data_IF_291965967326
#
_entry.id   IF_291965967326
#
_cell.length_a   1.000
_cell.length_b   1.000
_cell.length_c   1.000
_cell.angle_alpha   90.00
_cell.angle_beta   90.00
_cell.angle_gamma   90.00
#
_symmetry.space_group_name_H-M   'P 1'
#
loop_
_entity.id
_entity.type
_entity.pdbx_description
1 polymer ?
#
# COMPACT_ATOMS: atom_id res chain seq x y z
N UNK A 1 11.31 -20.89 -3.09
CA UNK A 1 11.35 -21.82 -2.01
C UNK A 1 10.11 -21.23 -1.52
N UNK A 2 8.45 -21.53 -1.39
CA UNK A 2 7.91 -20.89 -0.35
C UNK A 2 7.64 -21.49 0.49
N UNK A 3 8.06 -21.48 1.40
CA UNK A 3 8.05 -21.37 3.00
C UNK A 3 7.73 -20.46 3.73
N UNK A 4 5.74 -20.25 3.86
CA UNK A 4 5.26 -19.78 5.13
C UNK A 4 5.97 -20.33 6.10
N UNK A 5 6.52 -19.66 7.24
CA UNK A 5 7.03 -20.15 8.50
C UNK A 5 5.68 -21.26 9.27
N UNK A 6 5.73 -22.62 9.20
CA UNK A 6 5.45 -23.22 10.48
C UNK A 6 6.25 -23.24 11.68
N UNK A 7 6.06 -22.53 12.61
CA UNK A 7 6.18 -21.73 13.70
C UNK A 7 5.38 -23.10 14.69
N UNK A 8 5.29 -24.50 14.09
CA UNK A 8 5.22 -25.66 14.78
C UNK A 8 5.78 -25.71 15.75
N UNK A 9 6.49 -25.89 17.18
CA UNK A 9 7.01 -26.15 17.53
C UNK A 9 8.10 -24.89 17.85
N UNK A 10 7.29 -23.41 17.61
CA UNK A 10 8.05 -22.44 18.25
C UNK A 10 7.12 -22.31 19.84
N UNK A 11 7.98 -21.90 20.69
CA UNK A 11 7.76 -21.98 22.22
C UNK A 11 8.32 -20.79 22.74
N UNK A 12 8.24 -20.48 23.99
CA UNK A 12 8.50 -20.15 24.91
C UNK A 12 10.16 -19.97 25.39
N UNK A 13 10.67 -20.87 25.41
CA UNK A 13 11.59 -21.20 25.26
C UNK A 13 12.73 -21.13 24.16
N UNK A 14 12.05 -21.36 22.63
CA UNK A 14 12.62 -20.83 21.34
C UNK A 14 12.60 -18.86 21.84
N UNK A 15 11.71 -18.54 22.30
CA UNK A 15 11.31 -17.33 21.86
C UNK A 15 12.47 -15.92 22.95
N UNK A 16 12.62 -17.03 24.12
CA UNK A 16 13.63 -16.70 25.39
C UNK A 16 14.99 -16.33 24.14
N UNK A 17 15.05 -17.65 23.58
CA UNK A 17 16.79 -18.48 23.48
C UNK A 17 17.08 -16.86 21.98
N UNK A 18 15.50 -16.41 21.09
CA UNK A 18 16.34 -15.57 20.16
C UNK A 18 16.06 -14.00 20.56
N UNK A 19 15.64 -13.80 22.19
CA UNK A 19 15.52 -12.31 22.50
C UNK A 19 17.27 -12.49 23.33
N UNK A 20 17.58 -13.58 23.65
CA UNK A 20 18.67 -13.10 24.67
C UNK A 20 20.13 -13.11 23.25
N UNK A 21 20.03 -13.14 22.06
CA UNK A 21 20.76 -12.89 21.20
C UNK A 21 22.49 -13.80 21.14
N UNK A 22 23.26 -13.32 20.18
CA UNK A 22 24.21 -14.39 20.46
C UNK A 22 24.33 -15.61 19.46
N UNK A 23 24.84 -16.69 20.36
CA UNK A 23 24.99 -18.05 19.68
C UNK A 23 23.43 -18.67 20.42
N UNK A 24 22.60 -18.38 20.82
CA UNK A 24 21.02 -18.77 21.56
C UNK A 24 20.54 -18.39 20.09
N UNK A 25 20.52 -16.80 19.87
CA UNK A 25 19.81 -16.45 18.88
C UNK A 25 19.89 -17.40 17.28
N UNK A 26 21.32 -17.25 16.91
CA UNK A 26 21.79 -17.85 15.62
C UNK A 26 20.95 -19.33 15.47
N UNK A 27 21.00 -20.14 16.81
CA UNK A 27 20.59 -21.73 16.72
C UNK A 27 19.44 -21.87 16.76
N UNK A 28 18.58 -20.87 16.95
CA UNK A 28 17.28 -20.44 16.93
C UNK A 28 16.73 -20.44 15.51
N UNK A 29 17.26 -19.19 14.71
CA UNK A 29 17.15 -18.89 13.71
C UNK A 29 17.75 -20.07 12.70
N UNK A 30 18.18 -20.46 13.17
CA UNK A 30 19.14 -21.60 11.77
C UNK A 30 18.08 -23.13 11.90
N UNK A 31 17.09 -23.07 13.42
CA UNK A 31 16.48 -24.25 13.70
C UNK A 31 15.20 -24.07 12.40
N UNK A 32 14.70 -22.45 12.37
CA UNK A 32 13.96 -21.68 11.66
C UNK A 32 14.12 -21.17 10.86
N UNK A 33 15.05 -21.29 9.85
CA UNK A 33 15.53 -20.81 8.84
C UNK A 33 14.82 -21.13 7.38
N UNK A 34 13.53 -21.23 7.53
CA UNK A 34 12.49 -21.32 6.55
C UNK A 34 12.02 -20.61 6.91
N UNK A 35 11.97 -19.45 7.98
CA UNK A 35 10.84 -18.73 8.33
C UNK A 35 11.95 -16.81 8.28
N UNK A 36 10.75 -15.89 7.99
CA UNK A 36 11.48 -14.72 7.79
C UNK A 36 11.89 -14.26 9.11
N UNK A 37 13.10 -13.91 9.01
CA UNK A 37 14.32 -13.65 10.37
C UNK A 37 13.41 -12.50 11.47
N UNK A 38 12.82 -11.74 10.59
CA UNK A 38 11.96 -10.35 11.44
C UNK A 38 10.46 -10.99 12.17
N UNK A 39 10.01 -11.88 11.24
CA UNK A 39 8.77 -12.39 11.69
C UNK A 39 9.01 -13.21 12.76
N UNK A 40 9.83 -13.94 12.80
CA UNK A 40 10.40 -15.40 13.78
C UNK A 40 10.91 -14.34 14.95
N UNK A 41 11.72 -13.04 14.76
CA UNK A 41 11.59 -12.38 15.47
C UNK A 41 10.10 -11.77 16.47
N UNK A 42 9.58 -11.02 15.65
CA UNK A 42 8.29 -10.67 16.21
C UNK A 42 7.32 -11.36 16.51
N UNK A 43 7.36 -12.83 16.77
CA UNK A 43 6.74 -13.73 17.21
C UNK A 43 7.42 -14.00 18.18
N UNK A 44 8.27 -14.18 18.86
CA UNK A 44 9.68 -14.45 19.69
C UNK A 44 8.77 -13.33 21.06
N UNK A 45 8.46 -11.78 20.62
CA UNK A 45 8.49 -10.96 21.28
C UNK A 45 6.92 -10.93 21.82
N UNK A 46 6.13 -11.34 20.60
CA UNK A 46 4.68 -11.46 21.08
C UNK A 46 4.35 -12.50 22.44
N UNK A 47 5.24 -13.31 22.09
CA UNK A 47 5.20 -14.86 22.90
C UNK A 47 5.62 -13.93 24.22
N UNK A 48 6.82 -13.39 24.53
CA UNK A 48 7.34 -12.95 25.66
C UNK A 48 6.40 -11.75 26.23
N UNK A 49 5.88 -11.30 25.52
CA UNK A 49 4.70 -10.30 26.03
C UNK A 49 3.42 -11.17 26.19
N UNK A 50 2.79 -11.91 25.98
CA UNK A 50 1.82 -12.63 26.47
C UNK A 50 2.02 -14.00 27.54
N UNK A 51 3.75 -14.12 27.86
CA UNK A 51 4.09 -14.66 28.78
C UNK A 51 4.83 -14.21 29.87
N UNK A 52 4.04 -13.26 29.93
CA UNK A 52 4.51 -12.45 31.06
C UNK A 52 4.53 -13.00 32.69
N UNK A 53 4.02 -13.54 33.53
CA UNK A 53 3.72 -14.50 34.61
C UNK A 53 4.39 -15.81 34.56
N UNK A 54 4.37 -16.29 33.46
CA UNK A 54 5.22 -17.15 33.37
C UNK A 54 6.71 -17.34 33.45
N UNK A 55 7.17 -16.30 32.69
CA UNK A 55 8.41 -15.96 32.78
C UNK A 55 8.78 -14.98 33.93
N UNK A 56 7.91 -14.38 34.93
CA UNK A 56 8.55 -13.99 36.30
C UNK A 56 8.41 -15.07 37.29
N UNK A 57 7.60 -16.11 37.02
CA UNK A 57 7.65 -17.24 38.26
C UNK A 57 9.11 -18.33 37.53
N UNK A 58 9.09 -18.80 36.30
CA UNK A 58 9.95 -19.55 35.99
C UNK A 58 11.34 -19.31 35.35
N UNK A 59 11.27 -18.27 34.62
CA UNK A 59 12.62 -17.73 34.48
C UNK A 59 13.15 -16.07 35.31
N UNK A 60 13.00 -15.69 36.39
CA UNK A 60 12.82 -15.14 36.78
C UNK A 60 14.60 -13.68 36.59
N UNK A 61 15.59 -15.00 36.51
CA UNK A 61 17.04 -14.04 36.00
C UNK A 61 16.52 -13.47 34.39
N UNK A 62 15.91 -13.74 33.78
CA UNK A 62 15.91 -13.43 32.50
C UNK A 62 14.36 -12.08 32.22
N UNK A 63 13.54 -12.24 33.09
CA UNK A 63 12.64 -11.18 33.17
C UNK A 63 13.21 -9.84 33.62
N UNK A 64 13.99 -10.36 35.02
CA UNK A 64 14.80 -9.27 35.79
C UNK A 64 15.73 -8.42 34.53
N UNK A 65 16.26 -9.52 34.11
CA UNK A 65 17.13 -8.92 33.21
C UNK A 65 16.67 -7.74 32.00
N UNK A 66 15.55 -7.90 31.27
CA UNK A 66 14.92 -7.42 30.44
C UNK A 66 14.18 -6.08 30.95
N UNK A 67 14.02 -6.09 32.61
CA UNK A 67 13.33 -5.63 32.91
C UNK A 67 14.24 -4.13 33.64
N UNK A 68 15.29 -4.68 34.06
CA UNK A 68 16.93 -3.82 34.14
C UNK A 68 16.94 -2.79 32.44
N UNK A 69 16.45 -3.93 31.86
CA UNK A 69 17.39 -2.92 30.27
C UNK A 69 16.15 -2.33 29.93
N UNK A 70 14.58 -2.13 30.87
CA UNK A 70 13.54 -1.39 30.10
C UNK A 70 13.20 -1.79 28.65
N UNK A 71 13.18 -3.19 28.62
CA UNK A 71 12.67 -3.62 27.06
C UNK A 71 11.29 -4.13 27.36
N UNK A 72 10.43 -3.22 26.82
CA UNK A 72 8.69 -3.78 26.74
C UNK A 72 8.81 -4.46 25.48
N UNK A 73 8.48 -6.04 25.51
CA UNK A 73 8.41 -6.83 24.44
C UNK A 73 7.14 -6.71 23.40
N UNK A 74 6.37 -6.31 23.95
CA UNK A 74 5.27 -5.77 23.02
C UNK A 74 6.09 -4.55 21.99
N UNK A 75 7.19 -3.41 22.28
CA UNK A 75 7.18 -2.42 21.55
C UNK A 75 8.36 -3.09 21.04
N UNK A 76 8.74 -3.81 21.43
CA UNK A 76 9.73 -4.84 20.75
C UNK A 76 8.89 -5.59 19.53
N UNK A 77 8.06 -6.50 19.73
CA UNK A 77 7.43 -6.84 18.79
C UNK A 77 6.84 -5.87 17.51
N UNK A 78 6.51 -4.93 18.04
CA UNK A 78 5.79 -4.02 17.32
C UNK A 78 7.26 -3.13 15.97
N UNK A 79 8.27 -3.00 16.70
CA UNK A 79 9.69 -2.43 15.72
C UNK A 79 10.00 -3.32 15.07
N UNK A 80 10.09 -4.82 15.19
CA UNK A 80 10.24 -5.72 14.19
C UNK A 80 8.93 -6.17 13.39
N UNK A 81 8.13 -5.75 13.00
CA UNK A 81 7.14 -5.84 12.24
C UNK A 81 6.90 -4.76 11.39
N UNK A 82 6.88 -3.71 12.35
CA UNK A 82 6.78 -2.24 11.64
C UNK A 82 8.28 -2.11 10.37
N UNK A 83 9.61 -2.51 11.17
CA UNK A 83 10.59 -1.98 10.10
C UNK A 83 11.20 -3.31 9.23
N UNK A 84 10.74 -4.57 9.15
CA UNK A 84 11.74 -5.06 8.71
C UNK A 84 11.12 -6.44 7.59
N UNK A 85 9.65 -6.76 7.74
CA UNK A 85 9.47 -7.64 7.05
C UNK A 85 9.21 -7.09 5.33
N UNK A 86 9.97 -7.42 4.52
CA UNK A 86 9.55 -7.49 3.25
C UNK A 86 8.46 -8.79 2.90
N UNK A 87 7.58 -8.17 1.94
CA UNK A 87 6.98 -9.52 1.44
C UNK A 87 7.70 -10.72 0.79
N UNK A 88 7.28 -11.89 0.67
CA UNK A 88 7.86 -12.59 0.38
C UNK A 88 7.57 -12.88 -1.40
N UNK A 89 8.70 -13.51 -2.28
CA UNK A 89 8.14 -13.28 -3.42
C UNK A 89 6.68 -13.57 -4.17
N UNK A 90 6.51 -14.87 -3.54
CA UNK A 90 4.75 -15.20 -3.69
C UNK A 90 3.80 -13.98 -3.75
N UNK A 91 3.61 -13.80 -2.53
CA UNK A 91 3.15 -12.07 -2.59
C UNK A 91 3.46 -11.31 -3.57
N UNK A 92 4.80 -10.96 -3.69
CA UNK A 92 5.28 -9.87 -4.66
C UNK A 92 4.43 -10.09 -6.14
N UNK A 93 4.34 -11.03 -6.54
CA UNK A 93 3.76 -11.70 -7.45
C UNK A 93 2.68 -11.90 -7.88
N UNK A 94 1.82 -12.20 -6.65
CA UNK A 94 -0.06 -12.44 -6.82
C UNK A 94 0.02 -10.84 -6.33
N UNK A 95 0.45 -9.98 -5.73
CA UNK A 95 0.11 -8.76 -5.60
C UNK A 95 -0.24 -7.88 -7.43
N UNK A 96 1.47 -7.49 -7.58
CA UNK A 96 1.38 -7.53 -9.07
C UNK A 96 0.38 -7.93 -10.33
N UNK A 97 0.11 -9.40 -9.85
CA UNK A 97 -0.85 -9.53 -10.93
C UNK A 97 -2.33 -9.49 -10.36
N UNK A 98 -2.28 -9.08 -9.25
CA UNK A 98 -3.88 -8.55 -8.88
C UNK A 98 -4.01 -6.96 -9.44
N UNK A 99 -2.68 -6.31 -9.04
CA UNK A 99 -2.47 -4.61 -9.78
C UNK A 99 -2.99 -4.89 -11.06
N UNK A 100 -2.34 -5.63 -12.12
CA UNK A 100 -2.65 -5.66 -13.71
C UNK A 100 -3.84 -6.15 -13.64
N UNK A 101 -4.69 -6.72 -12.72
CA UNK A 101 -5.75 -6.90 -13.14
C UNK A 101 -6.72 -5.28 -13.24
N UNK A 102 -6.63 -5.12 -11.72
CA UNK A 102 -7.34 -3.97 -11.64
C UNK A 102 -7.21 -2.71 -12.39
N UNK A 103 -5.79 -2.76 -13.17
CA UNK A 103 -5.54 -1.55 -13.91
C UNK A 103 -6.53 -2.15 -14.93
N UNK A 104 -6.31 -3.28 -15.39
CA UNK A 104 -6.66 -3.69 -16.90
C UNK A 104 -8.56 -3.44 -16.92
N UNK A 105 -9.00 -3.56 -15.29
CA UNK A 105 -10.51 -3.33 -15.12
C UNK A 105 -10.96 -2.10 -15.52
N UNK A 106 -10.20 -1.14 -14.85
CA UNK A 106 -10.01 0.01 -15.14
C UNK A 106 -10.36 1.10 -15.84
N UNK A 107 -9.29 0.28 -17.38
CA UNK A 107 -9.20 0.68 -18.53
C UNK A 107 -10.27 0.48 -19.25
N UNK A 108 -10.42 -0.72 -18.93
CA UNK A 108 -11.66 -1.22 -19.79
C UNK A 108 -13.29 -0.61 -19.13
N UNK A 109 -13.12 0.12 -18.28
CA UNK A 109 -14.64 0.58 -17.62
C UNK A 109 -14.79 1.79 -18.31
N UNK A 110 -15.39 2.29 -19.47
CA UNK A 110 -15.59 3.38 -19.86
C UNK A 110 -16.40 4.28 -18.82
N UNK A 111 -17.18 4.21 -18.00
CA UNK A 111 -17.57 4.94 -16.98
C UNK A 111 -16.44 5.63 -16.14
N UNK A 112 -15.51 4.69 -15.62
CA UNK A 112 -14.61 5.25 -15.02
C UNK A 112 -13.23 6.36 -16.18
N UNK A 113 -12.98 5.85 -16.90
CA UNK A 113 -12.34 6.26 -17.84
C UNK A 113 -12.99 7.99 -18.47
N UNK A 114 -14.06 7.57 -18.87
CA UNK A 114 -14.82 8.78 -18.97
C UNK A 114 -14.75 10.37 -18.23
N UNK A 115 -15.02 9.81 -16.69
CA UNK A 115 -15.08 10.61 -15.52
C UNK A 115 -13.34 11.03 -15.49
N UNK A 116 -12.88 9.84 -15.48
CA UNK A 116 -11.61 10.70 -15.09
C UNK A 116 -10.96 11.51 -15.62
N UNK A 117 -11.23 11.69 -17.03
CA UNK A 117 -10.83 12.77 -18.35
C UNK A 117 -11.38 14.45 -17.47
N UNK A 118 -12.63 14.07 -16.63
CA UNK A 118 -13.55 15.21 -16.22
C UNK A 118 -13.07 16.20 -15.01
N UNK A 119 -11.91 15.11 -14.28
CA UNK A 119 -11.38 15.84 -12.92
C UNK A 119 -10.28 16.88 -13.18
N UNK A 120 -11.33 18.18 -11.79
CA UNK A 120 -10.93 19.62 -12.42
C UNK A 120 -9.86 19.32 -11.14
N UNK A 121 -8.82 20.38 -11.34
CA UNK A 121 -7.90 20.85 -10.48
C UNK A 121 -8.60 21.72 -9.74
N UNK A 122 -8.56 22.45 -8.04
CA UNK A 122 -9.45 23.72 -7.68
C UNK A 122 -9.36 24.93 -8.22
N UNK A 123 -8.24 25.17 -8.90
CA UNK A 123 -8.34 26.67 -9.90
C UNK A 123 -9.38 26.86 -11.15
N UNK A 124 -9.55 25.10 -11.87
CA UNK A 124 -10.80 25.08 -13.00
C UNK A 124 -12.08 24.99 -12.66
N UNK A 125 -12.28 25.48 -11.06
CA UNK A 125 -13.90 25.36 -10.12
C UNK A 125 -14.29 26.17 -10.14
N UNK A 126 -15.14 26.84 -10.25
CA UNK A 126 -15.30 28.31 -10.97
C UNK A 126 -16.96 28.63 -10.68
N UNK A 127 -18.09 27.46 -10.15
CA UNK A 127 -18.86 27.34 -9.24
C UNK A 127 -19.38 26.69 -8.36
N UNK A 128 -20.61 26.86 -7.41
CA UNK A 128 -21.11 25.80 -6.71
C UNK A 128 -21.28 24.59 -7.56
N UNK A 129 -22.13 24.28 -8.66
CA UNK A 129 -22.38 23.80 -9.47
C UNK A 129 -21.16 22.46 -9.58
N UNK A 130 -19.67 23.14 -10.50
CA UNK A 130 -18.89 22.32 -10.73
C UNK A 130 -18.11 21.75 -9.55
N UNK A 131 -18.73 22.31 -8.41
CA UNK A 131 -17.80 21.55 -6.87
C UNK A 131 -18.84 20.40 -6.78
N UNK A 132 -20.56 20.24 -7.04
CA UNK A 132 -21.25 19.25 -7.16
C UNK A 132 -21.29 18.21 -7.82
N UNK A 133 -20.47 18.82 -9.45
CA UNK A 133 -20.31 17.88 -10.79
C UNK A 133 -18.60 17.37 -10.16
N UNK A 134 -17.91 17.96 -9.67
CA UNK A 134 -16.62 17.25 -9.08
C UNK A 134 -16.43 16.41 -8.40
N UNK A 135 -18.01 16.01 -7.33
CA UNK A 135 -17.86 15.21 -6.23
C UNK A 135 -18.88 14.23 -6.63
N UNK A 136 -19.58 14.20 -7.93
CA UNK A 136 -20.40 13.36 -8.49
C UNK A 136 -19.05 12.51 -9.30
N UNK A 137 -18.66 13.36 -10.11
CA UNK A 137 -17.44 12.96 -10.67
C UNK A 137 -16.50 11.36 -9.79
N UNK A 138 -15.88 12.38 -9.25
CA UNK A 138 -15.19 11.34 -7.94
C UNK A 138 -16.02 10.17 -7.17
N UNK A 139 -17.74 10.11 -6.70
CA UNK A 139 -18.04 9.51 -6.46
C UNK A 139 -18.66 8.02 -6.93
N UNK A 140 -18.62 8.49 -8.18
CA UNK A 140 -18.85 7.46 -9.56
C UNK A 140 -17.67 6.92 -9.53
N UNK A 141 -16.57 7.43 -9.52
CA UNK A 141 -15.41 6.66 -10.12
C UNK A 141 -14.55 5.22 -8.73
N UNK A 142 -15.29 5.99 -7.48
CA UNK A 142 -14.89 5.79 -6.21
C UNK A 142 -16.05 4.21 -6.34
N UNK A 143 -17.03 4.41 -6.49
CA UNK A 143 -18.13 3.16 -6.45
C UNK A 143 -17.84 2.21 -7.44
N UNK A 144 -17.41 2.84 -8.59
CA UNK A 144 -17.25 1.86 -9.80
C UNK A 144 -15.92 0.72 -9.41
N UNK A 145 -14.99 1.78 -8.36
CA UNK A 145 -13.62 1.15 -8.08
C UNK A 145 -13.79 -0.40 -7.19
N UNK A 146 -14.93 0.71 -5.76
CA UNK A 146 -15.20 -0.61 -5.13
C UNK A 146 -15.37 -2.23 -6.26
N UNK A 147 -16.20 -2.48 -7.22
CA UNK A 147 -17.09 -3.39 -7.97
C UNK A 147 -15.58 -3.94 -8.35
N UNK A 148 -14.79 -3.55 -9.17
CA UNK A 148 -13.29 -3.74 -9.72
C UNK A 148 -12.45 -4.57 -8.70
N UNK A 149 -12.60 -3.85 -7.33
CA UNK A 149 -11.75 -4.30 -5.85
C UNK A 149 -12.15 -5.43 -5.73
N UNK A 150 -13.73 -5.71 -5.38
CA UNK A 150 -14.48 -6.79 -5.06
C UNK A 150 -13.91 -8.47 -6.08
N UNK A 151 -14.44 -7.93 -6.94
CA UNK A 151 -13.81 -8.52 -8.36
C UNK A 151 -12.40 -9.29 -8.34
N UNK A 152 -11.66 -8.42 -8.78
CA UNK A 152 -10.28 -8.63 -8.52
C UNK A 152 -9.58 -9.57 -7.80
N UNK A 153 -9.98 -8.94 -6.15
CA UNK A 153 -9.51 -9.93 -5.12
C UNK A 153 -10.22 -10.57 -4.05
N UNK A 154 -11.42 -10.99 -4.51
CA UNK A 154 -12.57 -12.34 -4.59
C UNK A 154 -13.43 -11.74 -3.28
N UNK A 155 -13.80 -10.67 -2.70
CA UNK A 155 -14.08 -9.96 -1.50
C UNK A 155 -15.36 -9.26 -1.85
N UNK A 156 -16.56 -10.57 -2.06
CA UNK A 156 -17.99 -10.25 -1.78
C UNK A 156 -18.74 -9.18 -0.89
N UNK A 157 -17.73 -8.87 -0.01
CA UNK A 157 -18.71 -8.24 1.42
C UNK A 157 -18.05 -6.29 0.87
N UNK A 158 -17.60 -6.11 -0.32
CA UNK A 158 -16.90 -5.22 -0.44
C UNK A 158 -17.49 -4.14 -1.35
N UNK A 159 -18.26 -3.11 -1.82
CA UNK A 159 -19.00 -2.87 -2.60
C UNK A 159 -19.06 -1.53 -2.19
N UNK A 160 -20.14 -0.96 -3.24
CA UNK A 160 -20.38 1.11 -3.63
C UNK A 160 -20.81 1.23 -2.09
N UNK A 161 -21.42 0.82 -1.22
CA UNK A 161 -22.35 1.26 -0.25
C UNK A 161 -21.60 1.64 1.02
N UNK A 162 -20.21 0.98 1.04
CA UNK A 162 -18.88 0.92 1.81
C UNK A 162 -18.22 2.27 1.70
N UNK A 163 -18.36 2.74 0.20
CA UNK A 163 -17.82 3.87 0.11
C UNK A 163 -18.41 5.51 0.24
N UNK A 164 -17.65 6.35 1.45
CA UNK A 164 -18.13 7.47 1.89
C UNK A 164 -17.00 8.59 1.31
N UNK A 165 -17.44 9.28 0.15
CA UNK A 165 -16.81 10.56 -0.39
C UNK A 165 -17.56 11.56 0.65
N UNK A 166 -16.82 11.69 1.58
CA UNK A 166 -16.70 13.80 2.26
C UNK A 166 -17.00 14.56 1.18
N UNK A 167 -17.59 15.48 1.13
CA UNK A 167 -17.89 17.25 0.41
C UNK A 167 -17.82 18.07 1.28
N UNK A 168 -17.32 19.24 0.58
CA UNK A 168 -17.20 20.51 1.61
C UNK A 168 -18.12 21.70 0.42
N UNK A 169 -19.08 22.24 1.26
CA UNK A 169 -19.58 23.67 0.05
C UNK A 169 -19.45 24.90 0.60
N UNK A 170 -19.27 26.43 -0.31
CA UNK A 170 -19.03 27.48 0.38
C UNK A 170 -20.27 27.59 1.42
N UNK A 171 -21.01 26.82 1.66
CA UNK A 171 -21.87 27.37 2.63
C UNK A 171 -21.33 26.63 4.56
N UNK A 172 -20.66 25.49 4.05
CA UNK A 172 -20.06 24.49 4.94
C UNK A 172 -18.32 25.33 5.25
N UNK A 173 -17.59 25.85 4.60
CA UNK A 173 -16.76 26.84 4.81
C UNK A 173 -17.19 28.15 5.45
N UNK A 174 -18.28 28.85 4.91
CA UNK A 174 -18.85 29.98 5.50
C UNK A 174 -19.31 30.48 6.50
N UNK A 175 -19.94 28.96 7.34
CA UNK A 175 -20.63 28.61 8.70
C UNK A 175 -19.85 28.06 9.57
N UNK A 176 -18.31 28.18 9.13
CA UNK A 176 -16.73 28.33 10.08
C UNK A 176 -16.85 26.42 10.76
N UNK A 177 -17.41 25.68 9.93
CA UNK A 177 -17.05 24.70 10.08
C UNK A 177 -15.74 24.10 9.47
N UNK A 178 -15.14 23.67 9.75
CA UNK A 178 -13.26 23.43 10.45
C UNK A 178 -12.82 23.40 8.77
N UNK A 179 -12.09 24.28 8.41
CA UNK A 179 -10.78 24.70 7.27
C UNK A 179 -9.75 23.34 7.20
N UNK A 180 -10.02 22.03 7.50
CA UNK A 180 -9.25 20.71 7.61
C UNK A 180 -8.82 20.56 6.15
N UNK A 181 -8.04 20.09 6.20
CA UNK A 181 -7.25 19.47 5.03
C UNK A 181 -8.10 18.21 4.86
N UNK A 182 -8.53 17.73 3.50
CA UNK A 182 -9.09 16.61 3.26
C UNK A 182 -8.08 15.20 3.85
N UNK A 183 -8.49 14.57 4.81
CA UNK A 183 -7.75 13.62 5.21
C UNK A 183 -8.62 12.11 4.26
N UNK A 184 -8.10 11.64 3.96
CA UNK A 184 -8.98 9.97 3.48
C UNK A 184 -8.01 8.98 4.98
N UNK A 185 -9.33 8.05 4.96
CA UNK A 185 -8.96 7.16 5.68
C UNK A 185 -9.95 5.86 5.89
N UNK A 186 -9.28 4.87 5.68
CA UNK A 186 -10.20 3.29 5.61
C UNK A 186 -10.72 3.11 7.44
N UNK A 187 -11.61 2.86 7.52
CA UNK A 187 -11.82 1.87 9.17
C UNK A 187 -10.63 1.15 9.22
N UNK A 188 -10.12 0.95 10.48
CA UNK A 188 -9.33 0.08 11.25
C UNK A 188 -10.15 -1.42 11.32
N UNK A 189 -9.04 -2.44 11.19
CA UNK A 189 -9.70 -3.97 11.10
C UNK A 189 -10.58 -4.27 12.11
N UNK A 190 -11.79 -4.24 12.32
CA UNK A 190 -13.11 -5.06 12.40
C UNK A 190 -13.52 -5.98 12.18
N UNK A 191 -14.10 -7.33 13.30
CA UNK A 191 -14.72 -8.56 12.44
C UNK A 191 -15.54 -8.20 12.08
N UNK A 192 -15.55 -8.77 10.36
CA UNK A 192 -16.72 -9.11 10.01
C UNK A 192 -17.82 -7.28 9.25
N UNK A 193 -17.86 -7.12 8.76
CA UNK A 193 -18.78 -5.86 7.98
C UNK A 193 -18.80 -4.95 8.47
N UNK A 194 -17.52 -4.32 8.45
CA UNK A 194 -17.33 -2.68 8.96
C UNK A 194 -16.08 -1.83 8.35
N UNK A 195 -15.71 -2.61 6.93
CA UNK A 195 -14.90 -1.85 5.96
C UNK A 195 -15.52 -0.99 5.50
N UNK A 196 -15.03 0.12 5.82
CA UNK A 196 -15.65 1.87 5.22
C UNK A 196 -14.60 2.56 4.42
N UNK A 197 -14.32 2.81 3.07
CA UNK A 197 -13.90 3.56 2.35
C UNK A 197 -13.98 5.34 2.67
N UNK A 198 -13.38 6.06 3.97
CA UNK A 198 -13.75 7.22 3.97
C UNK A 198 -12.88 8.18 2.99
N UNK A 199 -13.00 8.72 1.57
CA UNK A 199 -12.36 9.80 1.35
C UNK A 199 -13.01 11.27 1.72
N UNK A 200 -12.14 11.92 1.37
CA UNK A 200 -12.22 13.07 1.66
C UNK A 200 -11.99 14.00 0.64
N UNK A 201 -12.74 15.43 0.00
CA UNK A 201 -13.12 16.08 -1.38
C UNK A 201 -13.22 17.57 -0.62
N UNK A 202 -12.16 18.43 -0.62
CA UNK A 202 -12.83 19.74 0.00
C UNK A 202 -11.53 21.08 -1.27
N UNK A 203 -12.29 20.86 -2.03
CA UNK A 203 -11.94 21.94 -3.19
C UNK A 203 -12.22 23.70 -2.88
N UNK A 204 -13.09 23.66 -1.66
CA UNK A 204 -13.11 24.84 -1.27
C UNK A 204 -12.20 25.68 -0.44
N UNK A 205 -11.41 24.78 0.45
CA UNK A 205 -10.32 25.48 0.94
C UNK A 205 -9.44 26.20 -0.33
N UNK A 206 -8.90 24.82 -1.12
CA UNK A 206 -8.01 25.54 -1.79
C UNK A 206 -8.34 26.57 -3.17
N UNK A 207 -9.81 26.42 -3.44
CA UNK A 207 -10.05 27.86 -4.17
C UNK A 207 -9.99 28.81 -3.33
N UNK A 208 -10.41 29.13 -2.31
CA UNK A 208 -10.78 30.71 -1.70
C UNK A 208 -8.98 30.78 -1.11
N UNK A 209 -8.25 30.14 -0.99
CA UNK A 209 -6.23 30.29 -0.31
C UNK A 209 -6.02 30.77 -2.00
N UNK A 210 -6.57 30.51 -3.41
CA UNK A 210 -5.67 30.79 -4.49
C UNK A 210 -4.19 29.77 -5.01
N UNK A 211 -4.34 29.19 -4.11
CA UNK A 211 -3.02 28.42 -4.22
C UNK A 211 -3.34 26.77 -3.49
N UNK A 212 -4.09 26.28 -4.48
CA UNK A 212 -4.38 24.60 -4.50
C UNK A 212 -3.34 23.63 -4.16
N UNK A 213 -3.04 22.86 -3.57
CA UNK A 213 -1.62 21.79 -3.51
C UNK A 213 -1.88 21.51 -5.45
N UNK A 214 -2.72 21.24 -5.81
CA UNK A 214 -2.54 20.12 -7.22
C UNK A 214 -3.10 21.55 -8.09
N UNK A 215 -1.91 21.97 -9.27
CA UNK A 215 -1.83 22.70 -10.02
C UNK A 215 -2.50 22.73 -11.49
N UNK A 216 -3.09 21.57 -11.35
CA UNK A 216 -3.65 21.13 -13.22
C UNK A 216 -4.14 19.79 -12.72
N UNK A 217 -5.53 19.68 -13.51
CA UNK A 217 -6.42 19.12 -13.82
C UNK A 217 -5.54 17.40 -13.66
N UNK A 218 -4.47 17.28 -14.22
CA UNK A 218 -3.71 16.17 -14.42
C UNK A 218 -3.20 15.94 -12.91
N UNK A 219 -2.51 17.08 -12.33
CA UNK A 219 -2.11 16.62 -11.04
C UNK A 219 -3.59 16.57 -9.82
N UNK A 220 -4.64 16.62 -10.08
CA UNK A 220 -5.85 16.10 -9.27
C UNK A 220 -6.19 15.34 -9.66
N UNK A 221 -6.53 14.81 -11.11
CA UNK A 221 -6.68 13.32 -11.49
C UNK A 221 -5.68 12.65 -10.84
N UNK A 222 -4.37 12.86 -10.60
CA UNK A 222 -2.98 11.88 -10.19
C UNK A 222 -3.06 11.73 -8.57
N UNK A 223 -3.54 12.76 -7.78
CA UNK A 223 -3.72 12.71 -6.38
C UNK A 223 -4.99 11.97 -5.91
N UNK A 224 -5.82 12.27 -6.59
CA UNK A 224 -7.30 11.46 -6.49
C UNK A 224 -6.81 10.48 -6.57
N UNK A 225 -6.80 9.48 -7.62
CA UNK A 225 -6.59 8.05 -8.15
C UNK A 225 -5.79 7.57 -6.82
N UNK A 226 -4.33 8.34 -6.84
CA UNK A 226 -3.58 7.87 -6.14
C UNK A 226 -3.95 7.21 -4.33
N UNK A 227 -5.02 8.72 -4.20
CA UNK A 227 -5.74 8.54 -2.71
C UNK A 227 -6.61 7.10 -2.72
N UNK A 228 -7.28 7.12 -3.63
CA UNK A 228 -8.82 6.21 -3.90
C UNK A 228 -8.03 4.64 -3.64
N UNK A 229 -7.63 4.70 -5.12
CA UNK A 229 -6.11 3.13 -4.95
C UNK A 229 -5.91 2.92 -3.86
N UNK A 230 -4.77 4.02 -2.80
CA UNK A 230 -4.24 3.83 -1.90
C UNK A 230 -5.65 3.13 -0.28
N UNK A 231 -6.56 3.98 -0.25
CA UNK A 231 -7.44 3.50 0.57
C UNK A 231 -8.41 2.21 0.18
N UNK A 232 -8.31 1.84 -1.80
CA UNK A 232 -9.20 0.55 -1.34
C UNK A 232 -8.05 -0.61 -1.36
N UNK A 233 -6.82 -0.41 -1.12
CA UNK A 233 -5.71 -1.45 -1.01
C UNK A 233 -5.54 -1.83 0.99
N UNK A 234 -5.87 -0.66 1.20
CA UNK A 234 -5.94 -0.94 2.99
C UNK A 234 -7.30 -1.67 3.20
N UNK A 235 -8.03 -1.23 2.54
CA UNK A 235 -9.20 -2.06 3.06
C UNK A 235 -9.31 -3.30 2.34
N UNK A 236 -8.87 -3.90 1.11
CA UNK A 236 -8.26 -5.16 0.64
C UNK A 236 -7.85 -5.68 2.01
N UNK A 237 -6.76 -4.84 2.87
CA UNK A 237 -5.39 -5.95 3.66
C UNK A 237 -6.29 -6.20 5.30
N UNK A 238 -7.36 -5.36 4.90
CA UNK A 238 -8.01 -5.59 6.17
C UNK A 238 -9.20 -6.60 5.99
N UNK A 239 -9.74 -7.26 4.91
CA UNK A 239 -10.72 -7.82 4.87
C UNK A 239 -10.09 -9.52 4.22
N UNK A 240 -8.57 -9.40 3.98
CA UNK A 240 -7.66 -10.66 3.91
C UNK A 240 -7.50 -10.63 5.72
N UNK A 241 -7.43 -9.71 6.58
CA UNK A 241 -7.16 -9.66 7.66
C UNK A 241 -8.66 -10.61 8.27
N UNK A 242 -9.61 -10.38 8.08
CA UNK A 242 -10.60 -10.94 8.27
C UNK A 242 -10.53 -12.32 7.95
N UNK A 243 -10.40 -12.58 6.68
CA UNK A 243 -10.11 -14.07 6.51
C UNK A 243 -9.33 -14.83 7.15
N UNK A 244 -8.24 -14.00 7.38
CA UNK A 244 -6.80 -14.99 8.25
C UNK A 244 -7.49 -15.22 9.42
N UNK A 245 -8.41 -13.89 10.50
CA UNK A 245 -8.59 -13.89 11.43
C UNK A 245 -10.00 -15.35 11.82
N UNK A 246 -10.47 -15.48 10.68
CA UNK A 246 -11.89 -16.27 10.24
C UNK A 246 -11.30 -18.10 10.14
N UNK A 247 -10.19 -18.08 9.69
CA UNK A 247 -9.44 -18.95 9.27
C UNK A 247 -9.93 -19.82 7.66
N UNK A 248 -10.18 -18.66 6.97
CA UNK A 248 -10.38 -18.76 5.40
C UNK A 248 -9.57 -18.59 4.85
N UNK A 249 -8.20 -18.11 5.06
CA UNK A 249 -7.01 -17.52 4.35
C UNK A 249 -6.36 -18.56 4.81
N UNK A 250 -5.91 -20.29 3.62
CA UNK A 250 -5.04 -21.10 4.51
C UNK A 250 -3.33 -20.27 3.80
N UNK A 251 -2.53 -21.26 4.73
CA UNK A 251 -1.06 -21.20 4.77
C UNK A 251 -0.51 -20.83 3.92
N UNK A 252 -0.67 -21.57 2.69
CA UNK A 252 -0.54 -21.72 1.24
C UNK A 252 -0.75 -20.46 0.41
N UNK A 253 -1.89 -19.84 0.93
CA UNK A 253 -2.29 -18.29 -0.35
C UNK A 253 -1.04 -17.34 0.05
N UNK A 254 -0.72 -17.10 -1.38
CA UNK A 254 -0.06 -16.14 -1.60
C UNK A 254 0.11 -15.07 -0.04
N UNK A 255 -1.23 -14.07 0.42
CA UNK A 255 -1.21 -13.19 0.83
C UNK A 255 -0.75 -13.59 2.33
N UNK A 256 -0.83 -14.80 3.01
CA UNK A 256 -0.96 -15.89 4.10
C UNK A 256 0.24 -14.74 4.94
N UNK A 257 1.60 -14.36 4.33
CA UNK A 257 2.40 -13.97 5.43
C UNK A 257 2.12 -12.40 5.39
N UNK A 258 1.94 -11.72 4.38
CA UNK A 258 1.49 -10.81 4.40
C UNK A 258 0.29 -10.22 5.12
N UNK A 259 -0.74 -10.80 4.91
CA UNK A 259 -1.99 -10.36 6.07
C UNK A 259 -1.47 -10.49 7.23
N UNK A 260 -0.29 -11.47 7.73
CA UNK A 260 -0.59 -11.93 9.02
C UNK A 260 0.42 -10.76 9.78
N UNK A 261 1.46 -9.86 8.98
CA UNK A 261 1.92 -8.84 9.19
C UNK A 261 1.23 -7.78 9.40
N UNK A 262 0.63 -7.84 8.52
CA UNK A 262 -0.85 -6.13 8.71
C UNK A 262 -1.17 -6.51 9.88
N UNK A 263 -2.05 -7.61 10.34
CA UNK A 263 -3.08 -7.91 11.47
C UNK A 263 -1.57 -7.53 12.65
N UNK A 264 -0.74 -7.99 12.83
CA UNK A 264 0.24 -7.44 14.16
C UNK A 264 1.11 -6.32 13.91
N UNK A 265 0.76 -5.52 12.75
CA UNK A 265 1.10 -3.90 12.63
C UNK A 265 -0.20 -3.61 13.07
N UNK A 266 -1.25 -3.55 13.12
CA UNK A 266 -3.15 -2.95 13.86
C UNK A 266 -2.76 -3.17 15.16
N UNK A 267 -2.76 -4.28 15.46
CA UNK A 267 -3.23 -4.74 17.34
C UNK A 267 -2.32 -4.02 18.12
N UNK A 268 -0.85 -2.94 17.91
CA UNK A 268 -0.19 -2.34 18.82
C UNK A 268 -0.80 -1.15 18.52
N UNK A 269 -1.72 -0.68 17.89
CA UNK A 269 -2.22 0.65 17.77
C UNK A 269 -3.19 1.12 18.47
N UNK A 270 -2.24 1.56 20.20
CA UNK A 270 -3.48 2.29 21.38
C UNK A 270 -2.75 3.20 22.00
N UNK A 271 -1.30 3.29 21.58
CA UNK A 271 -0.69 4.91 21.91
C UNK A 271 0.59 4.98 20.66
N UNK A 272 -0.18 6.55 20.36
CA UNK A 272 1.41 6.89 19.23
C UNK A 272 2.34 7.60 19.74
N UNK A 273 3.63 6.79 19.49
CA UNK A 273 4.59 7.66 19.50
C UNK A 273 4.64 8.36 18.12
N UNK A 274 3.77 8.89 17.83
CA UNK A 274 3.88 10.67 17.21
C UNK A 274 5.46 10.76 16.05
N UNK A 275 5.59 10.62 14.98
CA UNK A 275 5.91 11.27 13.95
C UNK A 275 5.31 10.61 12.61
N UNK A 276 5.76 11.71 11.42
CA UNK A 276 4.97 11.50 9.79
C UNK A 276 5.85 10.02 9.53
N UNK A 277 6.96 9.90 9.95
CA UNK A 277 7.50 9.08 9.41
C UNK A 277 7.57 7.64 9.34
N UNK A 278 7.01 7.39 10.95
CA UNK A 278 7.06 6.01 11.65
C UNK A 278 5.60 5.84 11.08
N UNK A 279 4.39 6.48 10.66
CA UNK A 279 3.12 6.15 10.18
C UNK A 279 3.61 5.73 9.00
N UNK A 280 4.06 6.46 7.69
CA UNK A 280 4.95 6.28 6.59
C UNK A 280 5.70 4.45 6.87
N UNK A 281 6.32 4.31 8.01
CA UNK A 281 7.22 3.05 7.76
C UNK A 281 6.12 2.05 8.20
N UNK A 282 5.06 1.78 8.07
CA UNK A 282 4.01 1.13 8.34
C UNK A 282 3.72 0.01 7.36
N UNK A 283 3.91 -1.67 7.80
CA UNK A 283 3.93 -2.31 6.57
C UNK A 283 2.87 -2.20 6.00
N UNK A 284 1.30 -2.08 6.36
CA UNK A 284 0.34 -1.40 5.44
C UNK A 284 0.45 -0.67 4.77
N UNK A 285 1.05 0.62 5.71
CA UNK A 285 1.17 1.74 4.69
C UNK A 285 1.85 1.94 3.42
N UNK A 286 2.90 1.37 3.89
CA UNK A 286 4.04 1.27 3.02
C UNK A 286 3.37 0.73 1.40
N UNK A 287 3.55 -0.45 1.56
CA UNK A 287 2.55 -1.91 0.65
C UNK A 287 1.52 -1.12 -0.04
N UNK A 288 0.75 -0.34 0.76
CA UNK A 288 -1.07 0.28 -0.09
C UNK A 288 -0.18 1.58 -0.56
N UNK A 289 0.69 2.19 -0.04
CA UNK A 289 1.39 3.10 -1.09
C UNK A 289 2.16 2.88 -2.30
N UNK A 290 2.89 1.39 -2.32
CA UNK A 290 3.59 1.22 -3.30
C UNK A 290 2.64 0.72 -4.35
N UNK A 291 1.34 0.16 -3.89
CA UNK A 291 0.23 -0.30 -5.03
C UNK A 291 -0.44 1.06 -5.27
N UNK A 292 -0.39 2.15 -5.08
CA UNK A 292 -1.03 3.31 -4.84
C UNK A 292 -0.43 3.62 -6.08
N UNK A 293 1.01 3.91 -5.97
CA UNK A 293 1.97 4.76 -6.76
C UNK A 293 2.10 3.98 -8.19
N UNK A 294 2.13 2.68 -8.15
CA UNK A 294 2.59 1.99 -9.25
C UNK A 294 1.31 1.91 -10.07
N UNK A 295 -0.25 1.40 -10.02
CA UNK A 295 -1.38 1.63 -10.50
C UNK A 295 -2.18 2.98 -10.96
N UNK A 296 -1.43 3.62 -10.47
CA UNK A 296 -1.70 5.37 -10.32
C UNK A 296 -1.25 5.50 -11.86
N UNK A 297 0.45 5.50 -11.37
CA UNK A 297 1.71 5.74 -12.52
C UNK A 297 1.02 5.22 -14.12
N UNK A 298 0.55 3.99 -14.16
CA UNK A 298 0.30 3.26 -15.11
C UNK A 298 -1.01 3.78 -15.69
N UNK A 299 -1.78 3.63 -15.35
CA UNK A 299 -3.08 4.44 -15.65
C UNK A 299 -3.01 5.73 -16.30
N UNK A 300 -1.92 6.74 -15.38
CA UNK A 300 -1.77 8.17 -15.98
C UNK A 300 -1.31 8.14 -16.99
N UNK A 301 -0.37 7.21 -17.69
CA UNK A 301 0.57 6.92 -18.46
C UNK A 301 0.04 5.99 -20.20
N UNK A 302 -1.10 5.56 -19.45
CA UNK A 302 -2.28 5.18 -20.56
C UNK A 302 -3.15 6.12 -20.98
N UNK A 303 -3.37 7.19 -19.96
CA UNK A 303 -4.78 8.21 -20.47
C UNK A 303 -3.91 9.46 -20.97
N UNK A 304 -2.91 9.85 -20.54
CA UNK A 304 -1.56 10.68 -21.11
C UNK A 304 -1.44 10.14 -22.66
N UNK A 305 -1.09 8.98 -22.79
CA UNK A 305 0.16 8.81 -23.72
C UNK A 305 -1.18 7.25 -24.38
N UNK A 306 -1.98 7.87 -25.56
CA UNK A 306 -2.70 6.42 -25.86
C UNK A 306 -2.07 5.62 -26.93
N UNK A 307 -1.17 6.45 -27.74
CA UNK A 307 -0.63 5.43 -28.39
C UNK A 307 1.10 4.63 -28.09
N UNK A 308 1.07 4.44 -27.17
CA UNK A 308 2.16 2.57 -27.38
C UNK A 308 1.80 1.67 -26.75
N UNK A 309 0.70 1.23 -26.35
CA UNK A 309 0.22 -0.30 -26.06
C UNK A 309 0.71 -1.46 -27.22
N UNK A 310 1.22 -2.33 -27.01
CA UNK A 310 1.25 -3.34 -27.64
C UNK A 310 0.76 -4.02 -27.94
N UNK A 311 -0.35 -4.19 -29.53
CA UNK A 311 -1.15 -4.96 -29.66
C UNK A 311 -0.81 -6.10 -29.17
N UNK A 312 -1.60 -7.28 -28.48
CA UNK A 312 -1.13 -8.57 -28.35
C UNK A 312 -1.34 -9.16 -29.08
N UNK A 313 0.02 -10.01 -29.74
CA UNK A 313 0.18 -10.93 -30.61
C UNK A 313 -0.36 -12.14 -30.74
N UNK A 314 -0.92 -12.11 -31.60
CA UNK A 314 -2.21 -14.28 -31.46
C UNK A 314 -1.10 -14.95 -31.73
N UNK A 315 -1.00 -16.34 -30.50
CA UNK A 315 -0.16 -16.97 -30.71
C UNK A 315 -0.27 -17.78 -31.88
N UNK A 316 -1.28 -17.74 -33.02
CA UNK A 316 -1.16 -18.71 -34.13
C UNK A 316 -0.14 -18.12 -35.39
N UNK A 317 0.53 -17.43 -35.58
CA UNK A 317 1.20 -16.74 -36.86
C UNK A 317 2.60 -17.45 -36.75
N UNK A 318 2.58 -18.47 -36.13
CA UNK A 318 4.10 -19.47 -36.70
C UNK A 318 4.02 -20.27 -37.69
N UNK A 319 4.56 -19.14 -38.57
CA UNK A 319 5.05 -19.99 -39.77
C UNK A 319 6.39 -19.10 -40.74
N UNK A 320 7.12 -20.10 -40.33
CA UNK A 320 8.62 -19.89 -41.13
C UNK A 320 8.92 -19.49 -42.04
N UNK A 321 9.77 -18.94 -42.30
CA UNK A 321 11.76 -19.00 -42.92
C UNK A 321 12.64 -18.59 -42.19
N UNK A 322 14.19 -18.72 -42.28
CA UNK A 322 15.26 -18.68 -42.05
C UNK A 322 15.52 -17.99 -43.49
N UNK A 323 16.55 -16.72 -43.61
CA UNK A 323 17.63 -16.34 -44.61
C UNK A 323 18.62 -15.84 -43.32
N UNK A 324 19.66 -16.91 -43.49
CA UNK A 324 21.16 -16.62 -43.25
C UNK A 324 21.58 -15.23 -44.07
N UNK A 325 22.59 -15.03 -43.44
CA UNK A 325 24.07 -14.42 -43.94
C UNK A 325 24.03 -12.59 -44.59
N UNK A 326 25.15 -12.01 -44.79
CA UNK A 326 26.44 -11.65 -44.32
C UNK A 326 26.71 -10.56 -43.90
N UNK A 327 28.02 -9.64 -44.03
CA UNK A 327 29.38 -8.93 -44.27
C UNK A 327 27.86 -7.23 -44.31
N UNK A 328 28.42 -6.73 -44.00
CA UNK A 328 29.29 -5.35 -43.78
C UNK A 328 29.56 -4.45 -42.77
N UNK A 329 30.60 -4.65 -42.32
CA UNK A 329 31.14 -3.30 -41.78
C UNK A 329 32.23 -2.79 -42.20
N UNK A 330 33.15 -1.41 -41.96
CA UNK A 330 33.58 -1.16 -41.48
C UNK A 330 33.62 -0.39 -40.54
N UNK A 331 34.66 -0.30 -39.79
CA UNK A 331 35.25 0.89 -39.04
C UNK A 331 35.48 2.33 -39.04
N UNK A 332 34.95 2.77 -38.26
CA UNK A 332 35.92 4.21 -37.70
C UNK A 332 35.76 4.64 -36.53
N UNK A 333 36.64 4.74 -35.71
CA UNK A 333 37.35 6.05 -34.53
C UNK A 333 36.77 6.90 -34.76
N UNK A 334 36.04 7.49 -33.07
CA UNK A 334 37.24 8.49 -32.48
C UNK A 334 36.60 9.09 -31.16
N UNK A 335 37.06 8.44 -30.08
CA UNK A 335 37.30 9.15 -29.15
C UNK A 335 36.89 10.66 -28.37
N UNK A 336 36.75 10.89 -27.39
CA UNK A 336 36.86 12.01 -26.42
C UNK A 336 35.44 12.73 -25.83
N UNK A 337 35.52 12.51 -24.78
CA UNK A 337 35.40 13.85 -23.28
C UNK A 337 34.45 14.80 -23.74
N UNK A 338 33.62 14.65 -22.52
CA UNK A 338 33.81 15.89 -21.66
C UNK A 338 33.43 17.07 -21.44
N UNK A 339 32.62 18.11 -21.35
CA UNK A 339 33.08 19.50 -20.53
C UNK A 339 31.20 19.64 -20.38
N UNK A 340 31.19 20.12 -18.78
CA UNK A 340 30.31 20.68 -18.11
C UNK A 340 31.04 22.20 -18.57
N UNK A 341 29.77 23.30 -18.46
CA UNK A 341 29.42 24.24 -18.10
C UNK A 341 28.13 25.01 -18.30
N UNK A 342 27.62 25.64 -17.34
CA UNK A 342 26.92 26.61 -17.07
C UNK A 342 26.17 27.50 -18.16
N UNK A 343 24.94 28.03 -17.79
CA UNK A 343 24.23 29.44 -17.88
C UNK A 343 22.73 29.51 -17.50
N UNK A 344 22.29 29.75 -16.49
CA UNK A 344 22.13 30.87 -16.13
C UNK A 344 21.15 32.32 -17.07
N UNK A 345 19.56 31.79 -16.27
CA UNK A 345 18.95 33.32 -16.80
C UNK A 345 17.36 32.47 -16.47
N UNK A 346 16.39 32.66 -15.61
CA UNK A 346 15.84 33.79 -15.29
C UNK A 346 14.32 34.23 -15.56
N UNK A 347 13.26 34.76 -15.42
CA UNK A 347 12.23 35.20 -15.42
C UNK A 347 11.58 34.53 -14.37
N UNK A 348 11.06 35.81 -14.03
CA UNK A 348 9.49 36.32 -12.96
C UNK A 348 8.33 36.19 -13.34
N UNK A 349 7.50 35.60 -12.90
CA UNK A 349 6.17 36.48 -12.57
C UNK A 349 5.63 35.92 -11.50
#
# INVERSE_FOLDING_TARGET
MNNTPSLAGFDLNNAMRLASGGNEEMAVRQKFSNSNPDILMSAAYLLLAGSKDELQESYPDFAAKHEELGTDFSDMASINILYSAQDNSAYDNWAKAKQSEVISAIEQNPKIMDALQKIRAPDNIHSEQDIKEQYIIRNDISGELAGIYAKVYDMPTLDKDDVHLSHRSFDDYNSGYSTAYASAWSTVPGVKNDEAIFMTYNPVVDIIRGKGIETSDLDSMHRFLKTAIEEFQHVTDNIYGDKLLGGELKSDHPAFDHTSLTILNTLDYTESSSDHEGYLAQHVERTAKVAASQVTETLIKHIVQPETAPTPVNPEDTNTQPTSNLEDAPDTNSDISSTSSNSLSGFKI
#
